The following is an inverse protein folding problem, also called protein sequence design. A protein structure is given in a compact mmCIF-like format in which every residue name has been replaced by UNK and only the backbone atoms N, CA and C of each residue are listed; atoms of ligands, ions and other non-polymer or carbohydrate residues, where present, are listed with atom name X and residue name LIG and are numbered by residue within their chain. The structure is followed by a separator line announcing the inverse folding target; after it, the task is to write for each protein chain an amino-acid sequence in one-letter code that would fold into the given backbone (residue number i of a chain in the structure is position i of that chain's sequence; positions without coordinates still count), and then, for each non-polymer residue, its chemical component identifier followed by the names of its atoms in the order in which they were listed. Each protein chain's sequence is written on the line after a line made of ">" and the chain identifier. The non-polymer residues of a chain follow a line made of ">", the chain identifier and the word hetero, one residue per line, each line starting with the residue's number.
data_IF_504772667316
#
_entry.id   IF_504772667316
#
_cell.length_a   1.000
_cell.length_b   1.000
_cell.length_c   1.000
_cell.angle_alpha   90.00
_cell.angle_beta   90.00
_cell.angle_gamma   90.00
#
_symmetry.space_group_name_H-M   'P 1'
#
loop_
_entity.id
_entity.type
_entity.pdbx_description
1 polymer ?
#
# COMPACT_ATOMS: atom_id res chain seq x y z
N UNK A 1 5.79 65.26 20.60
CA UNK A 1 6.63 66.63 20.13
C UNK A 1 8.27 66.10 20.01
N UNK A 2 9.01 66.64 19.55
CA UNK A 2 10.69 66.66 19.10
C UNK A 2 11.02 65.43 19.06
N UNK A 3 11.66 64.96 17.75
CA UNK A 3 12.69 65.55 17.32
C UNK A 3 14.11 65.59 18.36
N UNK A 4 15.26 64.64 18.03
CA UNK A 4 15.91 64.65 16.35
C UNK A 4 17.38 64.50 17.20
N UNK A 5 18.20 63.26 16.40
CA UNK A 5 19.59 63.43 16.08
C UNK A 5 20.96 63.77 17.17
N UNK A 6 22.11 63.44 17.28
CA UNK A 6 23.10 62.81 16.06
C UNK A 6 24.03 62.63 16.80
N UNK A 7 24.98 62.09 16.48
CA UNK A 7 26.55 62.30 16.29
C UNK A 7 27.67 62.14 16.92
N UNK A 8 28.69 61.09 17.61
CA UNK A 8 29.83 61.35 16.39
C UNK A 8 30.45 59.62 17.20
N UNK A 9 31.00 59.33 15.74
CA UNK A 9 31.65 58.54 15.61
C UNK A 9 33.06 58.09 15.99
N UNK A 10 33.71 56.96 16.29
CA UNK A 10 34.75 56.26 16.21
C UNK A 10 35.81 57.25 16.75
N UNK A 11 36.76 56.46 17.75
CA UNK A 11 37.98 56.35 17.10
C UNK A 11 38.39 55.43 19.10
N UNK A 12 39.07 54.48 19.07
CA UNK A 12 40.46 53.50 18.72
C UNK A 12 40.77 52.20 19.30
N UNK A 13 40.74 51.12 18.65
CA UNK A 13 41.46 50.06 19.47
C UNK A 13 41.11 49.19 20.28
N UNK A 14 40.53 47.94 20.18
CA UNK A 14 41.25 46.78 21.20
C UNK A 14 40.97 45.66 20.20
N UNK A 15 41.30 45.04 19.57
CA UNK A 15 41.74 44.15 18.92
C UNK A 15 40.86 42.56 19.62
N UNK A 16 40.10 42.36 19.26
CA UNK A 16 39.55 40.91 19.41
C UNK A 16 39.34 40.17 18.35
N UNK A 17 40.00 39.18 17.66
CA UNK A 17 38.96 38.37 16.81
C UNK A 17 38.29 37.06 17.48
N UNK A 18 37.42 37.93 17.31
CA UNK A 18 35.99 36.71 17.85
C UNK A 18 35.27 35.89 16.47
N UNK A 19 35.88 34.80 16.05
CA UNK A 19 35.39 34.19 15.00
C UNK A 19 34.03 33.92 15.23
N UNK A 20 33.01 34.65 14.64
CA UNK A 20 31.84 34.45 14.68
C UNK A 20 31.44 33.61 13.67
N UNK A 21 31.44 32.79 13.41
CA UNK A 21 31.20 31.23 12.38
C UNK A 21 29.29 31.61 12.75
N UNK A 22 28.99 32.33 11.77
CA UNK A 22 27.43 32.62 11.60
C UNK A 22 26.46 31.27 11.50
N UNK A 23 26.34 30.72 12.35
CA UNK A 23 25.64 29.57 12.09
C UNK A 23 24.56 30.02 11.11
N UNK A 24 24.95 29.90 9.99
CA UNK A 24 23.09 29.94 9.20
C UNK A 24 22.45 28.91 9.48
N UNK A 25 21.70 29.19 10.11
CA UNK A 25 20.49 27.85 10.26
C UNK A 25 19.86 28.21 9.19
N UNK A 26 20.08 27.50 8.36
CA UNK A 26 19.02 27.14 6.77
C UNK A 26 17.48 26.79 7.11
N UNK A 27 16.74 27.29 7.74
CA UNK A 27 15.63 26.87 7.73
C UNK A 27 15.05 26.68 6.34
N UNK A 28 14.98 25.18 6.26
CA UNK A 28 14.61 24.54 5.35
C UNK A 28 13.29 25.04 4.65
N UNK A 29 13.08 26.13 3.72
CA UNK A 29 11.68 26.04 3.31
C UNK A 29 10.80 24.81 2.53
N UNK A 30 9.85 24.18 2.69
CA UNK A 30 9.32 23.25 2.14
C UNK A 30 8.98 23.67 0.93
N UNK A 31 9.63 24.64 0.08
CA UNK A 31 10.04 24.75 -1.26
C UNK A 31 10.93 24.65 -1.59
N UNK A 32 12.01 23.93 -0.70
CA UNK A 32 13.39 23.60 -0.97
C UNK A 32 13.64 22.08 -0.97
N UNK A 33 13.08 21.04 -1.64
CA UNK A 33 12.61 19.66 -1.35
C UNK A 33 12.14 19.45 -3.01
N UNK A 34 13.14 18.08 -3.01
CA UNK A 34 13.50 17.76 -4.42
C UNK A 34 11.76 17.63 -4.80
N UNK A 35 11.03 17.75 -6.32
CA UNK A 35 9.84 16.91 -6.29
C UNK A 35 9.77 16.04 -6.86
N UNK A 36 11.06 15.37 -7.19
CA UNK A 36 11.70 13.69 -7.87
C UNK A 36 12.74 13.67 -7.28
N UNK A 37 12.65 12.08 -7.57
CA UNK A 37 14.14 11.46 -7.12
C UNK A 37 13.88 10.42 -8.19
N UNK A 38 15.54 9.47 -8.59
CA UNK A 38 15.19 8.61 -8.86
C UNK A 38 15.99 7.65 -7.62
N UNK A 39 15.22 5.98 -7.82
CA UNK A 39 15.87 5.33 -6.84
C UNK A 39 16.48 3.85 -7.77
N UNK A 40 17.17 3.09 -7.70
CA UNK A 40 17.68 1.73 -8.01
C UNK A 40 16.73 0.99 -6.91
N UNK A 41 16.34 0.16 -8.01
CA UNK A 41 15.23 -1.03 -7.18
C UNK A 41 16.11 -2.52 -7.91
N UNK A 42 15.87 -3.40 -6.76
CA UNK A 42 16.35 -4.51 -7.11
C UNK A 42 15.73 -5.39 -8.03
N UNK A 43 17.03 -6.00 -8.88
CA UNK A 43 16.52 -6.96 -10.11
C UNK A 43 15.43 -8.31 -9.71
N UNK A 44 14.83 -8.08 -10.46
CA UNK A 44 13.75 -9.73 -10.12
C UNK A 44 14.52 -10.93 -10.99
N UNK A 45 14.35 -11.72 -10.13
CA UNK A 45 15.12 -13.15 -11.04
C UNK A 45 13.53 -13.81 -11.79
N UNK A 46 14.39 -14.09 -13.15
CA UNK A 46 13.12 -13.68 -14.32
C UNK A 46 13.26 -15.80 -14.54
N UNK A 47 11.78 -16.14 -14.62
CA UNK A 47 11.49 -17.72 -15.30
C UNK A 47 11.02 -17.33 -16.80
N UNK A 48 11.46 -17.65 -17.48
CA UNK A 48 10.74 -17.76 -19.18
C UNK A 48 10.40 -16.82 -19.43
N UNK A 49 11.32 -15.45 -19.07
CA UNK A 49 11.53 -13.95 -19.51
C UNK A 49 12.51 -13.38 -19.98
N UNK A 50 12.56 -13.29 -21.31
CA UNK A 50 14.07 -12.29 -21.72
C UNK A 50 14.30 -11.30 -21.39
N UNK A 51 13.61 -10.24 -20.52
CA UNK A 51 13.60 -8.76 -20.08
C UNK A 51 12.57 -8.93 -19.25
N UNK A 52 13.25 -7.82 -17.81
CA UNK A 52 12.88 -7.84 -16.64
C UNK A 52 12.36 -6.44 -16.77
N UNK A 53 11.25 -5.91 -15.64
CA UNK A 53 11.39 -4.65 -14.98
C UNK A 53 12.26 -3.78 -15.39
N UNK A 54 12.62 -2.19 -15.62
CA UNK A 54 13.61 -1.34 -15.21
C UNK A 54 14.19 -1.74 -13.48
N UNK A 55 15.15 -1.51 -13.81
CA UNK A 55 16.11 -1.47 -12.39
C UNK A 55 16.40 0.25 -11.48
N UNK A 56 15.86 0.88 -12.49
CA UNK A 56 15.27 2.65 -11.79
C UNK A 56 13.81 2.65 -11.72
N UNK A 57 13.73 3.48 -11.53
CA UNK A 57 12.38 4.01 -10.99
C UNK A 57 12.52 5.51 -11.04
N UNK A 58 11.47 6.47 -10.98
CA UNK A 58 11.56 7.62 -10.33
C UNK A 58 10.32 7.88 -9.64
N UNK A 59 10.24 8.40 -8.56
CA UNK A 59 9.04 8.69 -7.08
C UNK A 59 9.13 10.36 -7.61
N UNK A 60 7.96 10.71 -7.41
CA UNK A 60 7.79 12.11 -7.18
C UNK A 60 7.59 12.24 -6.14
N UNK A 61 7.62 13.09 -5.46
CA UNK A 61 7.20 13.73 -3.27
C UNK A 61 5.71 13.25 -3.51
N UNK A 62 4.93 14.02 -4.38
CA UNK A 62 3.73 13.60 -3.58
C UNK A 62 3.15 12.25 -3.85
N UNK A 63 3.49 11.43 -4.83
CA UNK A 63 3.15 9.90 -4.80
C UNK A 63 3.98 9.26 -3.50
N UNK A 64 5.24 9.75 -2.85
CA UNK A 64 5.64 9.35 -2.29
C UNK A 64 5.00 9.49 -0.52
N UNK A 65 4.30 10.67 -0.81
CA UNK A 65 3.70 10.88 0.22
C UNK A 65 2.64 10.32 0.74
N UNK A 66 1.92 10.20 -0.39
CA UNK A 66 0.75 9.09 -0.87
C UNK A 66 1.07 7.79 -0.25
N UNK A 67 1.96 7.09 -1.23
CA UNK A 67 2.36 6.31 -0.42
C UNK A 67 2.91 5.73 1.38
N UNK A 68 3.59 6.34 1.50
CA UNK A 68 3.87 6.61 3.00
C UNK A 68 2.76 6.51 3.99
N UNK A 69 1.41 7.82 3.49
CA UNK A 69 0.87 7.60 4.37
C UNK A 69 -0.75 6.75 4.27
N UNK A 70 -0.48 6.30 2.98
CA UNK A 70 -1.48 4.64 3.26
C UNK A 70 -0.32 3.56 3.72
N UNK A 71 0.53 3.09 3.48
CA UNK A 71 1.20 2.09 4.11
C UNK A 71 1.09 2.37 5.97
N UNK A 72 1.14 3.77 6.31
CA UNK A 72 1.05 3.93 7.62
C UNK A 72 -0.02 3.86 8.28
N UNK A 73 -1.66 4.05 7.19
CA UNK A 73 -2.76 4.04 8.23
C UNK A 73 -3.05 2.53 7.95
N UNK A 74 -2.66 1.77 7.03
CA UNK A 74 -2.90 0.47 7.16
C UNK A 74 -1.91 -0.05 8.59
N UNK A 75 -0.71 0.17 9.00
CA UNK A 75 0.06 -0.54 9.86
C UNK A 75 -0.70 0.32 11.26
N UNK A 76 -1.18 1.10 11.44
CA UNK A 76 -2.16 1.67 12.34
C UNK A 76 -3.56 1.31 12.65
N UNK A 77 -3.70 1.03 11.34
CA UNK A 77 -5.42 0.18 11.25
C UNK A 77 -5.30 -1.12 11.92
N UNK A 78 -4.28 -1.88 11.09
CA UNK A 78 -3.87 -2.97 11.90
C UNK A 78 -3.55 -3.52 13.71
N UNK A 79 -2.72 -2.48 13.87
CA UNK A 79 -2.54 -2.15 15.29
C UNK A 79 -3.59 -2.12 15.96
N UNK A 80 -4.40 -1.34 15.64
CA UNK A 80 -5.91 -1.45 16.26
C UNK A 80 -6.56 -2.28 16.53
N UNK A 81 -6.73 -3.01 14.98
CA UNK A 81 -7.34 -4.56 15.14
C UNK A 81 -6.86 -5.26 16.59
N UNK A 82 -5.58 -5.71 16.61
CA UNK A 82 -4.82 -6.44 17.17
C UNK A 82 -5.42 -5.92 18.61
N UNK A 83 -5.35 -4.53 18.97
CA UNK A 83 -5.76 -4.30 20.75
C UNK A 83 -7.12 -4.14 20.60
N UNK A 84 -8.21 -4.16 19.81
CA UNK A 84 -9.83 -4.44 19.78
C UNK A 84 -10.08 -6.47 20.20
N UNK A 85 -9.41 -6.88 19.27
CA UNK A 85 -8.91 -8.17 19.62
C UNK A 85 -8.71 -8.53 20.77
N UNK A 86 -7.53 -8.30 21.14
CA UNK A 86 -7.35 -8.86 22.87
C UNK A 86 -8.29 -8.11 23.92
N UNK A 87 -8.77 -7.22 23.85
CA UNK A 87 -10.62 -6.52 24.31
C UNK A 87 -11.71 -7.51 24.04
N UNK A 88 -11.54 -8.51 23.32
CA UNK A 88 -12.66 -9.15 22.88
C UNK A 88 -13.91 -8.44 22.35
N UNK A 89 -13.51 -7.39 21.60
CA UNK A 89 -14.53 -6.74 20.51
C UNK A 89 -14.97 -6.96 19.51
N UNK A 90 -13.05 -7.14 18.90
CA UNK A 90 -13.15 -8.36 17.39
C UNK A 90 -13.38 -9.74 17.81
N UNK A 91 -13.98 -10.76 17.57
CA UNK A 91 -14.04 -11.90 18.02
C UNK A 91 -14.11 -13.18 16.86
N UNK A 92 -13.74 -14.14 16.43
CA UNK A 92 -13.27 -15.23 15.63
C UNK A 92 -12.53 -15.30 14.67
N UNK A 93 -11.91 -14.72 14.14
CA UNK A 93 -10.67 -15.05 12.89
C UNK A 93 -9.96 -12.88 12.70
N UNK A 94 -8.59 -13.12 13.17
CA UNK A 94 -8.68 -11.42 12.40
C UNK A 94 -7.09 -11.82 11.84
N UNK A 95 -6.76 -12.00 10.84
CA UNK A 95 -5.58 -11.77 10.00
C UNK A 95 -5.07 -10.62 9.78
N UNK A 96 -3.96 -10.24 10.69
CA UNK A 96 -3.60 -8.74 10.13
C UNK A 96 -2.55 -8.64 9.01
N UNK A 97 -2.49 -7.23 8.62
CA UNK A 97 -1.70 -7.24 6.90
C UNK A 97 -0.37 -6.72 7.39
N UNK A 98 -0.16 -6.58 8.91
CA UNK A 98 1.02 -5.47 9.38
C UNK A 98 2.46 -5.72 9.00
N UNK A 99 3.24 -5.74 8.33
CA UNK A 99 4.50 -6.29 7.98
C UNK A 99 4.56 -6.26 6.04
N UNK A 100 3.34 -6.38 5.56
CA UNK A 100 3.40 -6.44 4.48
C UNK A 100 2.57 -5.34 3.41
N UNK A 101 2.56 -3.93 3.78
CA UNK A 101 1.94 -2.93 3.36
C UNK A 101 2.42 -2.27 2.33
N UNK A 102 3.63 -2.51 1.60
CA UNK A 102 4.01 -2.76 0.59
C UNK A 102 3.56 -3.42 -0.57
N UNK A 103 3.14 -4.47 -0.14
CA UNK A 103 2.74 -5.86 -1.31
C UNK A 103 1.19 -4.44 -1.84
N UNK A 104 0.35 -4.33 -0.68
CA UNK A 104 -1.06 -3.72 -1.41
C UNK A 104 -0.84 -2.38 -2.14
N UNK A 105 0.03 -1.66 -1.57
CA UNK A 105 0.57 -0.09 -1.96
C UNK A 105 0.95 -0.01 -3.18
N UNK A 106 2.12 -0.95 -2.99
CA UNK A 106 2.59 -1.43 -4.33
C UNK A 106 1.87 -1.75 -6.12
N UNK A 107 0.99 -2.77 -5.49
CA UNK A 107 0.14 -3.40 -6.68
C UNK A 107 -1.07 -2.27 -7.05
N UNK A 108 -1.46 -1.55 -6.09
CA UNK A 108 -2.47 -0.33 -6.17
C UNK A 108 -1.71 0.85 -6.92
N UNK A 109 -0.72 0.93 -6.75
CA UNK A 109 0.06 1.65 -7.31
C UNK A 109 0.54 1.57 -8.99
N UNK A 110 0.59 0.13 -9.41
CA UNK A 110 0.98 -0.34 -10.62
C UNK A 110 -0.66 -0.35 -11.30
N UNK A 111 -1.50 -0.74 -10.77
CA UNK A 111 -2.72 -0.93 -11.65
C UNK A 111 -3.87 0.22 -11.52
N UNK A 112 -4.81 0.18 -12.40
CA UNK A 112 -6.13 1.34 -12.47
C UNK A 112 -7.13 0.54 -11.13
N UNK A 113 -7.99 2.13 -11.24
CA UNK A 113 -9.32 1.57 -10.68
C UNK A 113 -10.21 0.76 -11.09
N UNK A 114 -10.16 1.11 -12.46
CA UNK A 114 -10.94 0.26 -13.33
C UNK A 114 -10.53 -1.63 -13.11
N UNK A 115 -8.79 -2.25 -13.04
CA UNK A 115 -8.51 -3.31 -12.59
C UNK A 115 -9.06 -3.75 -11.23
N UNK A 116 -9.44 -5.35 -11.15
CA UNK A 116 -9.47 -6.22 -10.75
C UNK A 116 -8.84 -6.85 -9.86
N UNK A 117 -9.42 -7.05 -8.44
CA UNK A 117 -8.25 -7.42 -7.49
C UNK A 117 -9.28 -8.54 -6.86
N UNK A 118 -8.44 -9.86 -6.23
CA UNK A 118 -8.93 -11.26 -5.57
C UNK A 118 -7.86 -11.09 -4.83
N UNK A 119 -7.97 -11.99 -3.61
CA UNK A 119 -7.28 -12.20 -2.82
C UNK A 119 -7.97 -13.46 -1.15
N UNK A 120 -6.75 -13.85 -0.17
CA UNK A 120 -7.60 -14.58 0.58
C UNK A 120 -7.72 -13.83 1.72
N UNK A 121 -8.17 -14.56 3.00
CA UNK A 121 -8.71 -13.85 3.83
C UNK A 121 -7.84 -13.05 4.53
N UNK A 122 -6.44 -12.39 4.30
CA UNK A 122 -5.77 -11.77 4.88
C UNK A 122 -5.96 -10.46 4.40
N UNK A 123 -6.99 -9.66 4.53
CA UNK A 123 -7.39 -8.71 3.02
C UNK A 123 -7.89 -6.99 3.76
N UNK A 124 -7.41 -7.02 4.51
CA UNK A 124 -7.78 -5.55 5.56
C UNK A 124 -7.08 -4.39 4.75
N UNK A 125 -5.67 -4.66 4.44
CA UNK A 125 -4.79 -3.58 3.96
C UNK A 125 -5.39 -2.94 2.09
N UNK A 126 -6.06 -4.58 1.44
CA UNK A 126 -6.23 -4.54 0.11
C UNK A 126 -7.94 -3.41 -0.16
N UNK A 127 -8.17 -3.89 1.20
CA UNK A 127 -10.18 -3.43 1.49
C UNK A 127 -10.11 -1.96 1.62
N UNK A 128 -8.89 -1.65 2.24
CA UNK A 128 -8.62 -0.50 2.27
C UNK A 128 -8.05 0.49 0.75
N UNK A 129 -6.98 -0.35 0.42
CA UNK A 129 -6.41 0.76 -0.97
C UNK A 129 -7.89 0.50 -2.16
N UNK A 130 -8.53 -0.75 -2.15
CA UNK A 130 -9.19 -1.04 -3.08
C UNK A 130 -10.45 0.54 -2.65
N UNK A 131 -10.95 1.13 -1.74
CA UNK A 131 -11.28 2.61 -1.28
C UNK A 131 -12.43 2.37 -0.32
N UNK A 132 -12.27 1.67 0.43
CA UNK A 132 -12.86 0.93 1.93
C UNK A 132 -12.71 2.16 2.87
N UNK A 133 -13.00 2.86 3.80
CA UNK A 133 -12.93 3.75 4.82
C UNK A 133 -12.45 3.02 5.89
N UNK A 134 -11.30 3.34 6.48
CA UNK A 134 -10.92 2.47 7.95
C UNK A 134 -12.23 2.58 8.88
N UNK A 135 -12.95 3.21 9.19
CA UNK A 135 -14.19 3.34 9.52
C UNK A 135 -15.18 2.49 9.49
N UNK A 136 -15.12 1.72 7.91
CA UNK A 136 -16.08 0.92 7.78
C UNK A 136 -15.22 -0.44 7.74
N UNK A 137 -13.54 -0.59 7.57
CA UNK A 137 -13.42 -1.62 7.88
C UNK A 137 -13.50 -2.13 9.44
N UNK A 138 -13.25 -0.95 10.44
CA UNK A 138 -12.92 -1.35 11.98
C UNK A 138 -14.47 -1.27 12.19
N UNK A 139 -15.53 -1.11 11.55
CA UNK A 139 -16.69 -1.08 11.82
C UNK A 139 -17.35 -2.88 11.79
N UNK A 140 -16.71 -3.56 10.33
CA UNK A 140 -17.41 -4.75 10.17
C UNK A 140 -16.18 -5.69 10.74
N UNK A 141 -14.85 -5.49 11.36
CA UNK A 141 -14.42 -6.28 12.53
C UNK A 141 -14.77 -6.62 13.46
N UNK A 142 -15.49 -4.95 14.15
CA UNK A 142 -16.45 -5.06 15.73
C UNK A 142 -17.94 -5.31 15.36
N UNK A 143 -17.85 -5.91 13.89
CA UNK A 143 -19.48 -7.00 13.79
C UNK A 143 -20.65 -5.57 14.19
N UNK A 144 -20.33 -4.42 13.26
CA UNK A 144 -21.75 -3.09 13.54
C UNK A 144 -22.42 -2.96 12.02
N UNK A 145 -23.65 -2.59 12.25
CA UNK A 145 -24.40 -2.18 11.51
C UNK A 145 -23.89 -1.26 10.23
N UNK A 146 -22.54 -0.54 10.70
CA UNK A 146 -21.64 0.44 9.69
C UNK A 146 -20.51 0.29 8.82
N UNK A 147 -20.34 -1.38 9.42
CA UNK A 147 -19.22 -2.45 8.61
C UNK A 147 -19.71 -2.32 6.84
N UNK A 148 -18.80 -2.45 5.92
CA UNK A 148 -18.73 -2.66 4.71
C UNK A 148 -19.67 -3.55 4.48
N UNK A 149 -20.05 -4.93 5.29
CA UNK A 149 -21.26 -5.82 4.85
C UNK A 149 -21.67 -5.93 5.95
N UNK A 150 -22.03 -4.95 6.56
CA UNK A 150 -23.27 -4.77 7.70
C UNK A 150 -22.97 -5.17 8.84
N UNK A 151 -21.79 -5.99 9.02
CA UNK A 151 -21.31 -6.86 10.24
C UNK A 151 -21.54 -8.45 9.86
N UNK A 152 -21.81 -8.30 9.23
CA UNK A 152 -22.09 -9.68 8.68
C UNK A 152 -20.87 -11.06 7.92
N UNK A 153 -19.83 -10.08 7.61
CA UNK A 153 -18.66 -10.50 6.57
C UNK A 153 -17.54 -11.09 8.02
N UNK A 154 -17.26 -10.03 8.71
CA UNK A 154 -16.54 -9.96 10.04
C UNK A 154 -15.02 -9.57 8.90
N UNK A 155 -13.66 -10.24 9.66
CA UNK A 155 -12.26 -10.30 9.21
C UNK A 155 -12.24 -10.57 7.75
N UNK A 156 -12.73 -11.94 7.44
CA UNK A 156 -12.38 -12.61 5.68
C UNK A 156 -13.14 -11.78 4.86
N UNK A 157 -14.34 -11.27 4.95
CA UNK A 157 -15.21 -11.40 4.15
C UNK A 157 -15.65 -9.79 4.08
N UNK A 158 -14.56 -9.05 3.09
CA UNK A 158 -14.86 -7.75 2.55
C UNK A 158 -14.67 -7.18 1.67
N UNK A 159 -15.90 -6.64 0.98
CA UNK A 159 -15.83 -6.46 -0.83
C UNK A 159 -16.41 -5.13 -1.06
N UNK A 160 -15.48 -4.76 -1.92
CA UNK A 160 -15.46 -3.53 -2.36
C UNK A 160 -15.79 -3.18 -4.09
N UNK A 161 -15.76 -2.09 -4.66
CA UNK A 161 -15.84 -2.73 -6.07
C UNK A 161 -14.64 -2.51 -6.97
N UNK A 162 -14.60 -3.42 -7.75
CA UNK A 162 -13.67 -4.21 -8.33
C UNK A 162 -12.85 -5.29 -7.71
N UNK A 163 -12.96 -5.41 -6.38
CA UNK A 163 -12.08 -6.05 -5.05
C UNK A 163 -13.07 -7.34 -4.75
N UNK A 164 -13.00 -8.29 -5.15
CA UNK A 164 -13.18 -9.50 -4.71
C UNK A 164 -13.59 -10.07 -3.68
N UNK A 165 -13.07 -9.79 -2.66
CA UNK A 165 -13.33 -10.24 -1.12
C UNK A 165 -11.70 -10.47 -1.04
N UNK A 166 -11.95 -10.63 0.95
CA UNK A 166 -10.86 -11.95 1.25
C UNK A 166 -11.80 -13.22 1.36
N UNK A 167 -11.04 -14.17 0.65
CA UNK A 167 -11.55 -15.56 0.64
C UNK A 167 -11.18 -16.80 1.57
N UNK A 168 -12.23 -17.20 2.26
CA UNK A 168 -11.51 -17.75 3.74
C UNK A 168 -11.31 -19.62 3.01
N UNK A 169 -11.36 -19.59 2.05
CA UNK A 169 -11.20 -21.43 1.77
C UNK A 169 -9.49 -20.97 0.89
N UNK A 170 -8.71 -21.86 1.01
CA UNK A 170 -7.60 -21.44 0.68
C UNK A 170 -7.06 -21.73 -0.84
N UNK A 171 -6.64 -20.93 -1.64
CA UNK A 171 -6.59 -21.21 -2.84
C UNK A 171 -8.19 -21.45 -4.00
N UNK A 172 -8.85 -21.18 -3.28
CA UNK A 172 -10.02 -20.94 -4.01
C UNK A 172 -10.53 -20.00 -4.67
N UNK A 173 -9.91 -18.73 -3.89
CA UNK A 173 -9.73 -17.50 -5.11
C UNK A 173 -9.26 -17.37 -6.24
N UNK A 174 -8.01 -18.16 -6.54
CA UNK A 174 -7.36 -18.38 -7.91
C UNK A 174 -8.20 -18.62 -8.91
N UNK A 175 -9.17 -19.71 -9.29
CA UNK A 175 -9.96 -19.80 -10.03
C UNK A 175 -11.09 -18.68 -10.56
N UNK A 176 -11.17 -18.51 -8.96
CA UNK A 176 -12.39 -17.09 -9.11
C UNK A 176 -11.77 -15.95 -10.02
N UNK A 177 -9.91 -15.60 -9.52
CA UNK A 177 -9.99 -14.10 -10.42
C UNK A 177 -9.09 -14.87 -12.26
N UNK A 178 -9.32 -16.39 -12.09
CA UNK A 178 -9.57 -16.83 -13.78
C UNK A 178 -10.69 -16.41 -14.03
N UNK A 179 -11.68 -16.42 -13.49
CA UNK A 179 -12.92 -16.13 -13.76
C UNK A 179 -12.94 -14.51 -14.51
N UNK A 180 -12.85 -13.91 -13.25
CA UNK A 180 -13.03 -12.41 -13.79
C UNK A 180 -11.97 -11.83 -14.70
N UNK A 181 -10.58 -12.51 -14.99
CA UNK A 181 -9.65 -12.32 -15.86
C UNK A 181 -10.76 -12.66 -17.09
N UNK A 182 -11.22 -14.07 -17.33
CA UNK A 182 -11.99 -13.83 -18.39
C UNK A 182 -13.07 -13.60 -19.08
N UNK A 183 -13.72 -12.86 -17.67
CA UNK A 183 -14.87 -11.70 -18.18
C UNK A 183 -14.53 -10.67 -19.03
N UNK A 184 -12.86 -10.11 -18.29
CA UNK A 184 -12.34 -8.83 -19.10
C UNK A 184 -12.23 -9.23 -20.24
N UNK A 185 -11.53 -10.59 -21.01
CA UNK A 185 -11.04 -10.63 -22.19
C UNK A 185 -12.61 -10.84 -23.18
N UNK A 186 -13.65 -11.41 -22.02
CA UNK A 186 -15.28 -11.58 -23.20
C UNK A 186 -15.55 -10.48 -23.29
N UNK A 187 -15.64 -9.48 -22.35
CA UNK A 187 -16.32 -7.89 -22.20
C UNK A 187 -15.56 -7.31 -23.31
N UNK A 188 -14.14 -7.49 -24.13
CA UNK A 188 -13.40 -6.96 -24.72
C UNK A 188 -12.73 -5.81 -23.96
N UNK A 189 -12.59 -5.75 -22.60
CA UNK A 189 -11.95 -4.67 -21.90
C UNK A 189 -10.50 -4.63 -21.76
N UNK A 190 -9.57 -3.87 -21.98
CA UNK A 190 -8.60 -3.94 -21.29
C UNK A 190 -8.01 -3.69 -20.00
N UNK A 191 -8.78 -4.47 -18.87
CA UNK A 191 -8.50 -4.49 -17.68
C UNK A 191 -7.80 -5.71 -17.59
N UNK A 192 -6.75 -6.00 -16.40
CA UNK A 192 -6.14 -6.96 -15.40
C UNK A 192 -7.22 -7.27 -14.17
N UNK A 193 -7.14 -8.77 -13.90
CA UNK A 193 -7.42 -9.03 -12.58
C UNK A 193 -5.88 -9.71 -12.04
N UNK A 194 -5.61 -9.26 -11.01
CA UNK A 194 -4.60 -9.24 -9.91
C UNK A 194 -5.03 -10.54 -9.17
N UNK A 195 -4.91 -11.98 -8.43
CA UNK A 195 -5.07 -12.90 -8.86
C UNK A 195 -3.98 -13.47 -7.51
N UNK A 196 -4.17 -12.97 -6.39
CA UNK A 196 -3.59 -13.10 -4.88
C UNK A 196 -3.59 -14.24 -3.91
N UNK A 197 -2.29 -15.03 -3.36
CA UNK A 197 -2.28 -16.64 -2.75
C UNK A 197 -0.99 -16.45 -1.80
N UNK A 198 -1.12 -17.35 -0.81
CA UNK A 198 0.03 -16.93 0.01
C UNK A 198 0.48 -18.44 -0.13
N UNK A 199 1.89 -18.26 -0.04
CA UNK A 199 2.96 -19.68 -0.17
C UNK A 199 2.01 -21.07 0.26
N UNK A 200 1.41 -21.00 1.25
CA UNK A 200 0.76 -22.13 2.06
C UNK A 200 -0.26 -22.50 0.50
N UNK A 201 -1.48 -21.44 -0.20
CA UNK A 201 -1.90 -21.79 -1.15
C UNK A 201 -1.37 -21.95 -1.82
N UNK A 202 -0.01 -22.20 -2.60
CA UNK A 202 1.03 -22.63 -3.75
C UNK A 202 0.55 -24.14 -4.19
N UNK A 203 0.71 -24.82 -2.88
CA UNK A 203 0.79 -26.04 -2.94
C UNK A 203 -0.80 -26.94 -3.55
N UNK A 204 -2.43 -25.79 -3.40
CA UNK A 204 -3.29 -26.15 -3.49
C UNK A 204 -3.44 -25.86 -5.08
N UNK A 205 -3.28 -24.69 -5.53
CA UNK A 205 -3.14 -24.46 -6.69
C UNK A 205 -2.70 -25.08 -7.38
N UNK A 206 -2.98 -26.39 -8.06
CA UNK A 206 -2.50 -27.33 -9.02
C UNK A 206 -3.04 -26.29 -10.44
N UNK A 207 -1.41 -25.83 -10.88
CA UNK A 207 -2.07 -24.89 -12.37
C UNK A 207 -2.26 -25.65 -13.16
N UNK A 208 -2.95 -25.78 -13.81
CA UNK A 208 -3.24 -27.17 -15.03
C UNK A 208 -4.39 -25.97 -15.62
N UNK A 209 -4.10 -25.15 -15.47
CA UNK A 209 -4.64 -23.55 -15.81
C UNK A 209 -3.35 -23.66 -17.45
N UNK A 210 -4.06 -23.12 -18.11
CA UNK A 210 -2.49 -23.26 -19.39
C UNK A 210 -1.92 -21.88 -19.11
N UNK A 211 -0.54 -21.47 -18.89
CA UNK A 211 -0.14 -19.77 -18.71
C UNK A 211 -0.66 -19.57 -19.87
N UNK A 212 -1.04 -19.80 -21.08
CA UNK A 212 -0.58 -19.19 -22.34
C UNK A 212 -2.22 -19.55 -23.67
N UNK A 213 -3.04 -20.60 -22.52
CA UNK A 213 -3.82 -21.24 -24.39
C UNK A 213 -4.78 -20.12 -24.71
N UNK A 214 -5.28 -18.88 -23.78
CA UNK A 214 -5.69 -17.86 -24.11
C UNK A 214 -4.87 -16.40 -23.36
N UNK A 215 -5.10 -15.34 -23.98
CA UNK A 215 -4.69 -14.33 -23.80
C UNK A 215 -5.40 -13.61 -22.73
N UNK A 216 -5.25 -14.65 -21.53
CA UNK A 216 -6.06 -13.90 -20.46
C UNK A 216 -4.76 -12.67 -19.27
N UNK A 217 -5.23 -11.71 -18.94
CA UNK A 217 -4.29 -10.85 -18.20
C UNK A 217 -4.97 -11.06 -16.71
N UNK A 218 -4.40 -12.18 -16.47
CA UNK A 218 -3.87 -13.17 -14.92
C UNK A 218 -2.81 -12.62 -14.18
N UNK A 219 -2.15 -11.78 -13.65
CA UNK A 219 -1.18 -11.64 -12.85
C UNK A 219 -1.41 -12.50 -11.20
N UNK A 220 -0.49 -13.63 -11.25
CA UNK A 220 -0.57 -14.30 -10.23
C UNK A 220 0.21 -13.99 -9.45
N UNK A 221 0.02 -13.14 -8.03
CA UNK A 221 1.26 -13.00 -7.35
C UNK A 221 1.00 -13.91 -6.07
N UNK A 222 2.20 -14.63 -5.55
CA UNK A 222 2.63 -14.90 -4.76
C UNK A 222 2.97 -14.03 -3.27
N UNK A 223 2.30 -14.17 -2.22
CA UNK A 223 2.49 -13.57 -0.92
C UNK A 223 3.32 -14.25 -0.20
N UNK A 224 5.09 -14.23 -0.64
CA UNK A 224 5.29 -15.33 0.51
C UNK A 224 6.08 -14.24 2.34
N UNK A 225 5.84 -15.24 2.57
CA UNK A 225 5.44 -14.62 4.24
C UNK A 225 6.42 -15.54 4.77
N UNK A 226 6.85 -16.39 4.54
CA UNK A 226 8.28 -17.38 5.56
C UNK A 226 7.42 -18.75 5.86
N UNK A 227 6.31 -18.45 6.25
CA UNK A 227 5.20 -19.15 7.13
C UNK A 227 4.11 -19.48 6.60
N UNK A 228 3.35 -20.54 6.20
CA UNK A 228 2.36 -20.96 5.69
C UNK A 228 0.51 -20.53 6.46
N UNK A 229 0.18 -19.05 5.96
CA UNK A 229 -1.29 -18.91 6.13
C UNK A 229 -1.93 -19.15 5.23
#
# INVERSE_FOLDING_TARGET
>A
MQNMLTVIANTLKGGAKINGSRIVVSARSFADLTPQASFDIKRCDLHRLDEGPSVQTVLTREEGLRYYRTMQTMRRMELKADQLYKQKIIRGFCHLYDGQEACAVGIEAGISPTDHLITAYRSHGYTYTRGVSVKEIMAELTGRRGGVAKGKGGSMHMYAKNFYGGNGIVGAQVPLGAGVALACQYQGKNEVCVTLYGDGAANHVRANFPPCVHRFACDLQLQNNILSD
#
